data_IF_953410825277
#
_entry.id   IF_953410825277
#
_cell.length_a   1.000
_cell.length_b   1.000
_cell.length_c   1.000
_cell.angle_alpha   90.00
_cell.angle_beta   90.00
_cell.angle_gamma   90.00
#
_symmetry.space_group_name_H-M   'P 1'
#
loop_
_entity.id
_entity.type
_entity.pdbx_description
1 polymer ?
#
# COMPACT_ATOMS: atom_id res chain seq x y z
N UNK A 1 -6.52 10.63 24.70
CA UNK A 1 -7.03 10.90 24.39
C UNK A 1 -6.78 11.29 22.66
N UNK A 2 -8.06 10.88 21.28
CA UNK A 2 -7.54 10.94 20.06
C UNK A 2 -6.68 12.07 19.52
N UNK A 3 -6.51 13.26 20.12
CA UNK A 3 -5.52 14.30 19.82
C UNK A 3 -4.27 14.29 20.20
N UNK A 4 -3.84 13.56 21.57
CA UNK A 4 -2.73 12.94 21.80
C UNK A 4 -1.94 11.52 21.20
N UNK A 5 -2.77 10.66 20.45
CA UNK A 5 -2.25 9.70 19.90
C UNK A 5 -1.73 10.01 18.39
N UNK A 6 -2.64 11.41 17.51
CA UNK A 6 -1.97 12.01 16.29
C UNK A 6 -0.86 12.70 17.06
N UNK A 7 -0.71 13.61 17.71
CA UNK A 7 0.35 13.97 17.70
C UNK A 7 1.87 13.64 18.06
N UNK A 8 1.48 12.24 19.24
CA UNK A 8 2.54 11.31 19.34
C UNK A 8 3.18 10.62 17.85
N UNK A 9 1.98 9.74 17.22
CA UNK A 9 2.14 9.23 16.05
C UNK A 9 2.84 10.47 14.94
N UNK A 10 2.73 11.81 15.06
CA UNK A 10 2.90 12.59 14.38
C UNK A 10 4.47 12.75 14.36
N UNK A 11 4.78 12.98 15.73
CA UNK A 11 6.34 13.23 15.90
C UNK A 11 6.80 12.30 15.40
N UNK A 12 6.75 10.93 16.29
CA UNK A 12 7.35 9.67 15.66
C UNK A 12 7.40 9.58 13.99
N UNK A 13 6.61 9.49 12.96
CA UNK A 13 6.85 10.25 12.04
C UNK A 13 7.49 10.70 11.04
N UNK A 14 7.60 11.89 11.89
CA UNK A 14 8.56 13.04 11.68
C UNK A 14 10.00 12.55 11.73
N UNK A 15 10.72 12.36 12.71
CA UNK A 15 11.89 12.08 13.79
C UNK A 15 12.39 10.25 12.45
N UNK A 16 11.87 9.46 12.44
CA UNK A 16 12.00 8.59 11.45
C UNK A 16 12.04 8.97 10.23
N UNK A 17 11.43 9.85 9.51
CA UNK A 17 11.89 9.74 8.41
C UNK A 17 13.09 11.16 8.43
N UNK A 18 13.33 12.09 9.62
CA UNK A 18 14.49 12.95 9.77
C UNK A 18 15.91 11.97 9.61
N UNK A 19 15.35 11.34 10.28
CA UNK A 19 16.81 10.49 10.92
C UNK A 19 16.93 8.90 9.38
N UNK A 20 16.28 8.86 8.43
CA UNK A 20 16.77 8.06 7.40
C UNK A 20 16.62 9.55 6.17
N UNK A 21 17.47 10.04 6.21
CA UNK A 21 17.70 11.31 4.91
C UNK A 21 16.24 12.13 4.30
N UNK A 22 15.36 12.03 5.38
CA UNK A 22 14.16 12.98 4.22
C UNK A 22 13.47 11.72 4.46
N UNK A 23 13.65 10.63 4.18
CA UNK A 23 12.33 9.65 3.92
C UNK A 23 11.04 9.99 3.32
N UNK A 24 10.19 9.79 2.12
CA UNK A 24 8.98 9.98 2.31
C UNK A 24 8.00 9.24 2.94
N UNK A 25 7.35 10.17 3.76
CA UNK A 25 6.31 9.07 5.04
C UNK A 25 5.00 9.09 4.06
N UNK A 26 4.67 8.04 4.06
CA UNK A 26 3.60 7.71 3.31
C UNK A 26 2.10 7.13 4.50
N UNK A 27 1.32 7.53 4.17
CA UNK A 27 -0.08 7.36 5.06
C UNK A 27 -1.32 7.31 4.38
N UNK A 28 -1.70 6.32 5.23
CA UNK A 28 -3.40 6.28 4.29
C UNK A 28 -4.30 7.63 4.77
N UNK A 29 -4.65 7.90 3.82
CA UNK A 29 -5.19 9.51 4.06
C UNK A 29 -6.42 9.78 3.96
N UNK A 30 -7.25 8.44 4.63
CA UNK A 30 -8.54 8.64 4.86
C UNK A 30 -8.67 8.23 6.86
N UNK A 31 -9.83 9.19 7.07
CA UNK A 31 -10.17 8.96 8.54
C UNK A 31 -9.05 9.73 9.42
N UNK A 32 -8.96 8.86 10.52
CA UNK A 32 -7.15 9.68 11.10
C UNK A 32 -6.24 10.01 10.61
N UNK A 33 -5.66 9.21 9.68
CA UNK A 33 -4.29 9.69 8.54
C UNK A 33 -4.74 11.12 7.90
N UNK A 34 -5.63 11.29 7.66
CA UNK A 34 -5.73 12.89 6.73
C UNK A 34 -5.26 13.32 8.15
N UNK A 35 -5.78 13.53 9.23
CA UNK A 35 -5.61 14.52 10.47
C UNK A 35 -3.68 14.47 10.19
N UNK A 36 -3.75 13.05 10.74
CA UNK A 36 -1.49 12.92 10.71
C UNK A 36 -1.30 13.77 9.21
N UNK A 37 -1.69 13.32 7.73
CA UNK A 37 -1.21 13.75 7.14
C UNK A 37 -1.21 15.64 6.96
N UNK A 38 -2.28 16.03 7.12
CA UNK A 38 -2.17 17.32 7.30
C UNK A 38 -1.44 18.52 8.47
N UNK A 39 -1.14 17.44 9.48
CA UNK A 39 -0.31 18.06 10.63
C UNK A 39 1.28 17.65 10.16
N UNK A 40 1.12 16.97 9.38
CA UNK A 40 3.17 16.71 9.17
C UNK A 40 3.01 18.01 7.55
N UNK A 41 1.99 17.86 6.67
CA UNK A 41 2.38 19.14 5.94
C UNK A 41 2.31 20.54 6.34
N UNK A 42 2.08 21.00 7.58
CA UNK A 42 2.11 22.15 8.49
C UNK A 42 3.43 22.06 9.34
N UNK A 43 4.01 21.30 9.52
CA UNK A 43 5.81 20.95 9.51
C UNK A 43 6.55 20.15 8.29
N UNK A 44 6.79 21.20 7.25
CA UNK A 44 6.93 20.60 6.03
C UNK A 44 7.47 19.29 6.07
N UNK A 45 7.30 18.32 6.54
CA UNK A 45 7.81 17.19 6.45
C UNK A 45 6.95 16.02 5.27
N UNK A 46 8.07 15.78 4.26
CA UNK A 46 7.94 14.94 3.16
C UNK A 46 6.65 14.14 3.33
N UNK A 47 5.68 14.13 3.24
CA UNK A 47 4.44 13.26 3.36
C UNK A 47 3.34 12.72 1.93
N UNK A 48 3.43 11.84 1.65
CA UNK A 48 2.19 11.47 0.71
C UNK A 48 0.82 10.81 1.13
N UNK A 49 -0.04 11.34 0.70
CA UNK A 49 -1.40 11.06 1.24
C UNK A 49 -1.83 9.48 0.47
N UNK A 50 -1.99 8.59 0.74
CA UNK A 50 -2.28 7.84 -0.04
C UNK A 50 -3.50 7.26 -0.18
N UNK A 51 -4.58 6.93 -0.79
CA UNK A 51 -6.17 6.56 -1.30
C UNK A 51 -6.35 5.50 -1.43
N UNK A 52 -6.83 4.32 -0.61
CA UNK A 52 -6.94 3.20 -1.43
C UNK A 52 -8.28 3.04 -2.38
N UNK A 53 -9.02 3.48 -2.14
CA UNK A 53 -10.12 3.21 -2.67
C UNK A 53 -10.18 4.36 -3.87
N UNK A 54 -9.33 5.05 -3.88
CA UNK A 54 -8.30 5.92 -5.26
C UNK A 54 -9.16 4.65 -6.43
N UNK A 55 -8.85 5.74 -7.61
CA UNK A 55 -9.11 5.38 -9.12
C UNK A 55 -7.99 4.40 -9.32
N UNK A 56 -7.65 2.95 -9.58
CA UNK A 56 -6.69 2.58 -10.15
C UNK A 56 -6.29 3.41 -11.59
N UNK A 57 -5.00 2.99 -11.88
CA UNK A 57 -3.93 3.24 -12.85
C UNK A 57 -4.89 2.88 -14.39
N UNK A 58 -4.69 1.43 -13.84
CA UNK A 58 -5.45 0.35 -15.02
C UNK A 58 -7.03 -0.15 -14.34
N UNK A 59 -8.09 0.85 -14.73
CA UNK A 59 -9.10 0.58 -14.05
C UNK A 59 -10.14 -0.95 -14.38
N UNK A 60 -9.72 -1.12 -16.11
CA UNK A 60 -10.18 -2.57 -16.72
C UNK A 60 -9.69 -3.26 -16.08
N UNK A 61 -8.60 -3.54 -15.21
CA UNK A 61 -8.01 -4.59 -14.85
C UNK A 61 -7.80 -4.44 -12.79
N UNK A 62 -8.26 -3.06 -12.61
CA UNK A 62 -8.10 -3.37 -10.71
C UNK A 62 -8.92 -2.52 -10.88
N UNK A 63 -10.24 -2.82 -9.22
CA UNK A 63 -11.30 -1.97 -8.82
C UNK A 63 -10.53 -0.77 -8.46
N UNK A 64 -9.57 -0.48 -7.69
CA UNK A 64 -9.14 0.58 -6.96
C UNK A 64 -7.27 0.49 -6.76
N UNK A 65 -6.94 1.33 -6.36
CA UNK A 65 -5.21 1.44 -6.04
C UNK A 65 -4.91 0.46 -5.27
N UNK A 66 -5.33 0.12 -4.24
CA UNK A 66 -5.45 -1.05 -3.47
C UNK A 66 -5.06 -2.08 -3.79
N UNK A 67 -6.07 -2.35 -4.71
CA UNK A 67 -5.66 -3.84 -5.10
C UNK A 67 -4.59 -3.81 -6.48
N UNK A 68 -4.63 -2.66 -7.28
CA UNK A 68 -3.52 -2.28 -8.33
C UNK A 68 -2.58 -2.59 -7.83
N UNK A 69 -2.13 -1.86 -6.34
CA UNK A 69 -0.60 -1.70 -5.67
C UNK A 69 -0.36 -3.18 -4.83
N UNK A 70 -1.09 -3.87 -4.18
CA UNK A 70 -1.39 -5.42 -3.68
C UNK A 70 -0.92 -6.22 -5.03
N UNK A 71 -1.46 -5.86 -6.09
CA UNK A 71 -0.93 -6.85 -7.26
C UNK A 71 0.25 -6.60 -7.48
N UNK A 72 0.41 -5.07 -7.69
CA UNK A 72 2.21 -4.28 -8.04
C UNK A 72 3.44 -5.29 -7.28
N UNK A 73 2.88 -5.15 -5.69
CA UNK A 73 3.67 -5.52 -5.07
C UNK A 73 3.95 -7.24 -4.60
N UNK A 74 2.89 -7.93 -5.32
CA UNK A 74 3.39 -9.72 -5.30
C UNK A 74 4.04 -9.80 -6.23
N UNK A 75 4.07 -9.19 -7.45
CA UNK A 75 4.55 -9.31 -8.59
C UNK A 75 6.00 -8.96 -8.42
N UNK A 76 6.26 -7.60 -7.62
CA UNK A 76 7.85 -7.69 -7.22
C UNK A 76 8.39 -8.94 -5.88
N UNK A 77 7.78 -8.99 -5.10
CA UNK A 77 7.85 -10.08 -4.68
C UNK A 77 8.25 -11.77 -5.29
N UNK A 78 7.44 -11.91 -6.23
CA UNK A 78 7.85 -13.11 -7.26
C UNK A 78 8.96 -12.90 -7.98
N UNK A 79 9.15 -11.95 -8.33
CA UNK A 79 10.27 -11.63 -9.21
C UNK A 79 11.59 -11.06 -8.30
N UNK A 80 11.41 -11.21 -7.18
CA UNK A 80 12.88 -11.35 -6.53
C UNK A 80 13.51 -10.01 -6.45
N UNK A 81 12.75 -9.28 -6.82
CA UNK A 81 12.75 -7.25 -6.31
C UNK A 81 13.11 -6.24 -5.50
N UNK A 82 12.17 -7.24 -4.17
CA UNK A 82 11.81 -6.66 -3.39
C UNK A 82 12.77 -8.01 -2.14
N UNK A 83 13.48 -7.38 -1.14
CA UNK A 83 13.15 -8.23 0.07
C UNK A 83 12.65 -7.49 1.23
N UNK A 84 12.69 -8.48 1.96
CA UNK A 84 11.45 -8.62 3.38
C UNK A 84 12.10 -8.65 4.37
N UNK A 85 11.77 -8.37 5.45
CA UNK A 85 12.39 -8.72 6.47
C UNK A 85 11.64 -9.88 7.23
N UNK A 86 12.08 -10.99 7.82
CA UNK A 86 11.49 -12.36 8.42
C UNK A 86 10.54 -12.35 9.23
N UNK A 87 9.44 -11.43 9.24
CA UNK A 87 8.31 -11.53 9.87
C UNK A 87 6.88 -12.04 9.24
N UNK A 88 6.88 -13.43 10.04
CA UNK A 88 6.01 -14.56 10.39
C UNK A 88 4.67 -14.06 9.65
N UNK A 89 4.43 -12.80 10.64
CA UNK A 89 2.45 -11.88 10.56
C UNK A 89 2.67 -11.52 8.97
N UNK A 90 3.48 -10.62 8.83
CA UNK A 90 3.55 -9.92 7.48
C UNK A 90 3.17 -11.24 6.32
N UNK A 91 4.47 -12.33 5.99
CA UNK A 91 4.06 -13.40 5.49
C UNK A 91 2.67 -14.18 5.63
N UNK A 92 2.26 -14.47 6.36
CA UNK A 92 0.63 -14.40 6.43
C UNK A 92 -0.03 -13.83 5.68
N UNK A 93 -0.27 -12.84 6.03
CA UNK A 93 -1.21 -11.56 5.41
C UNK A 93 -1.02 -11.45 4.25
N UNK A 94 0.11 -11.42 3.88
CA UNK A 94 0.89 -11.21 1.73
C UNK A 94 0.16 -12.54 1.62
N UNK A 95 0.25 -13.53 1.65
CA UNK A 95 0.28 -14.84 1.40
C UNK A 95 -1.48 -15.23 1.25
N UNK A 96 -2.12 -14.45 2.39
CA UNK A 96 -3.85 -15.01 2.28
C UNK A 96 -4.56 -13.85 2.46
N UNK A 97 -4.32 -12.81 1.19
CA UNK A 97 -4.64 -11.77 1.33
C UNK A 97 -5.79 -12.29 -0.12
N UNK A 98 -7.96 -12.42 0.43
CA UNK A 98 -8.66 -12.49 -0.42
C UNK A 98 -9.13 -11.64 -1.56
N UNK A 99 -9.16 -12.38 -2.69
CA UNK A 99 -9.63 -11.23 -3.36
C UNK A 99 -10.98 -11.72 -4.76
N UNK A 100 -11.01 -10.71 -5.47
CA UNK A 100 -12.37 -11.90 -6.36
C UNK A 100 -12.41 -10.38 -7.60
N UNK A 101 -13.20 -10.62 -8.53
CA UNK A 101 -13.86 -10.12 -9.46
C UNK A 101 -14.79 -9.20 -9.42
N UNK A 102 -15.03 -8.02 -9.95
CA UNK A 102 -16.50 -7.68 -10.32
C UNK A 102 -16.93 -7.87 -11.02
N UNK A 103 -17.83 -7.64 -11.14
CA UNK A 103 -18.90 -8.06 -12.36
C UNK A 103 -18.49 -7.30 -13.87
N UNK A 104 -17.55 -6.41 -13.97
CA UNK A 104 -16.96 -5.76 -14.96
C UNK A 104 -15.39 -6.13 -15.12
N UNK A 105 -15.24 -7.63 -14.21
CA UNK A 105 -13.77 -8.70 -14.86
C UNK A 105 -12.90 -7.77 -13.64
N UNK A 106 -12.96 -6.64 -13.37
CA UNK A 106 -11.47 -6.33 -12.45
C UNK A 106 -11.51 -6.55 -11.50
N UNK A 107 -10.30 -6.99 -10.86
CA UNK A 107 -10.06 -7.66 -9.53
C UNK A 107 -9.70 -6.27 -8.27
N UNK A 108 -10.25 -7.11 -7.29
CA UNK A 108 -10.88 -6.29 -6.10
C UNK A 108 -10.31 -7.16 -4.86
N UNK A 109 -9.58 -6.92 -3.94
CA UNK A 109 -9.13 -7.32 -2.77
C UNK A 109 -10.64 -7.05 -2.06
N UNK A 110 -10.93 -8.20 -1.13
CA UNK A 110 -11.99 -7.93 0.26
C UNK A 110 -12.00 -7.34 0.93
N UNK A 111 -13.11 -6.71 1.51
CA UNK A 111 -13.12 -5.80 2.49
C UNK A 111 -12.80 -6.47 3.74
N UNK A 112 -12.60 -5.14 4.71
CA UNK A 112 -11.68 -5.83 6.18
C UNK A 112 -12.76 -6.24 6.84
N UNK A 113 -13.98 -5.79 6.37
CA UNK A 113 -14.96 -6.37 7.31
C UNK A 113 -15.42 -7.76 7.03
N UNK A 114 -14.95 -8.60 5.71
CA UNK A 114 -14.71 -9.73 5.18
C UNK A 114 -13.98 -10.66 5.92
N UNK A 115 -12.69 -10.04 6.73
CA UNK A 115 -11.75 -10.74 6.87
C UNK A 115 -11.95 -11.91 7.88
N UNK A 116 -13.11 -11.32 9.31
CA UNK A 116 -13.57 -11.74 10.23
C UNK A 116 -14.41 -13.47 9.75
N UNK A 117 -14.82 -13.03 8.75
CA UNK A 117 -15.79 -13.93 8.22
C UNK A 117 -15.56 -14.89 7.78
N UNK A 118 -14.03 -14.80 7.01
CA UNK A 118 -13.24 -15.70 6.64
C UNK A 118 -12.47 -16.30 7.48
N UNK A 119 -12.25 -15.92 9.13
CA UNK A 119 -11.38 -16.46 9.92
C UNK A 119 -9.82 -15.26 10.07
N UNK A 120 -10.06 -14.73 9.26
CA UNK A 120 -8.50 -13.68 8.89
C UNK A 120 -8.35 -12.96 9.63
N UNK A 121 -7.39 -12.30 9.91
CA UNK A 121 -7.39 -10.84 10.37
C UNK A 121 -6.79 -9.80 9.61
N UNK A 122 -7.29 -8.70 10.63
CA UNK A 122 -6.40 -7.63 9.68
C UNK A 122 -5.42 -7.48 8.89
N UNK A 123 -5.37 -7.13 7.73
CA UNK A 123 -4.00 -7.23 6.73
C UNK A 123 -3.40 -5.94 7.38
N UNK A 124 -3.19 -5.36 8.01
CA UNK A 124 -2.68 -4.22 8.48
C UNK A 124 -0.60 -4.12 8.13
N UNK A 125 -0.40 -5.13 8.22
CA UNK A 125 1.29 -5.18 8.02
C UNK A 125 1.05 -4.63 6.51
N UNK A 126 0.16 -5.69 5.97
CA UNK A 126 0.46 -5.89 4.52
C UNK A 126 0.04 -4.69 3.68
N UNK A 127 -1.38 -3.99 4.07
CA UNK A 127 -1.75 -2.57 3.92
C UNK A 127 -0.39 -1.92 3.88
N UNK A 128 0.18 -1.45 5.53
CA UNK A 128 1.04 -0.97 5.79
C UNK A 128 2.53 -0.76 4.53
N UNK A 129 3.07 -2.44 3.95
CA UNK A 129 3.85 -2.56 3.09
C UNK A 129 3.33 -2.06 1.65
N UNK A 130 2.45 -1.76 0.99
CA UNK A 130 1.77 -1.92 0.17
C UNK A 130 1.90 0.14 0.76
N UNK A 131 1.41 0.61 0.81
CA UNK A 131 1.36 2.07 1.39
C UNK A 131 2.80 2.74 0.96
N UNK A 132 3.74 1.87 2.19
CA UNK A 132 5.00 2.61 1.89
C UNK A 132 5.97 2.54 0.63
N UNK A 133 5.32 1.26 -0.58
CA UNK A 133 5.63 1.48 -1.97
C UNK A 133 4.70 1.61 -3.01
N UNK A 134 3.57 2.36 -2.32
CA UNK A 134 2.15 2.77 -3.50
C UNK A 134 3.43 4.23 -4.36
N UNK A 135 4.58 5.25 -4.46
CA UNK A 135 4.68 6.05 -5.28
C UNK A 135 6.10 5.29 -5.25
N UNK A 136 6.70 4.27 -5.40
CA UNK A 136 7.64 3.77 -6.20
C UNK A 136 6.44 2.71 -7.15
N UNK A 137 5.11 2.42 -7.05
CA UNK A 137 4.60 2.17 -8.04
C UNK A 137 4.03 2.80 -8.78
N UNK A 138 3.34 4.30 -8.38
CA UNK A 138 3.20 5.17 -9.40
C UNK A 138 4.14 5.57 -10.56
N UNK A 139 5.61 5.69 -9.85
CA UNK A 139 6.51 6.12 -10.86
C UNK A 139 6.81 4.72 -11.69
N UNK A 140 6.50 3.66 -11.19
CA UNK A 140 6.43 2.12 -12.22
C UNK A 140 5.56 2.52 -13.59
N UNK A 141 4.61 2.66 -12.79
CA UNK A 141 3.23 2.91 -13.96
C UNK A 141 3.25 4.06 -14.84
N UNK A 142 4.18 5.46 -14.52
CA UNK A 142 4.31 6.31 -15.00
C UNK A 142 5.33 6.91 -16.43
N UNK A 143 5.66 5.69 -17.14
CA UNK A 143 6.67 5.68 -17.76
C UNK A 143 6.85 4.18 -18.85
N UNK A 144 8.64 4.61 -18.97
CA UNK A 144 8.87 2.93 -19.82
C UNK A 144 8.88 2.04 -18.86
N UNK A 145 8.66 1.93 -17.40
CA UNK A 145 8.26 0.96 -16.10
C UNK A 145 6.44 0.32 -16.47
N UNK A 146 5.76 0.77 -17.66
CA UNK A 146 4.61 0.02 -17.53
C UNK A 146 5.35 -1.03 -18.42
N UNK A 147 6.17 -1.03 -19.42
CA UNK A 147 6.71 -2.11 -20.14
C UNK A 147 7.43 -3.23 -19.04
N UNK A 148 8.28 -2.57 -18.02
CA UNK A 148 9.09 -3.66 -17.07
C UNK A 148 7.94 -4.15 -16.09
N UNK A 149 6.90 -3.78 -15.59
CA UNK A 149 5.82 -4.41 -15.16
C UNK A 149 4.74 -5.53 -16.01
N UNK A 150 4.48 -4.74 -17.24
CA UNK A 150 4.39 -6.24 -18.25
C UNK A 150 4.73 -7.35 -18.52
N UNK A 151 5.88 -7.30 -18.55
CA UNK A 151 7.45 -8.37 -18.70
C UNK A 151 7.44 -9.09 -17.26
N UNK A 152 7.42 -8.60 -16.02
CA UNK A 152 7.37 -8.76 -14.82
C UNK A 152 6.07 -9.88 -14.76
N UNK A 153 4.61 -9.48 -14.96
CA UNK A 153 3.55 -9.91 -15.12
C UNK A 153 3.48 -11.64 -16.08
N UNK A 154 4.43 -11.46 -16.86
CA UNK A 154 4.62 -12.24 -18.09
C UNK A 154 5.67 -13.23 -17.80
N UNK A 155 6.41 -13.15 -16.84
CA UNK A 155 7.73 -14.09 -16.21
C UNK A 155 7.23 -14.59 -15.34
N UNK A 156 6.06 -13.58 -14.13
CA UNK A 156 5.46 -14.61 -13.56
C UNK A 156 4.44 -15.18 -13.85
N UNK A 157 3.42 -15.49 -15.10
CA UNK A 157 2.68 -16.42 -15.10
C UNK A 157 3.34 -18.12 -16.07
N UNK A 158 4.64 -18.28 -16.06
CA UNK A 158 5.51 -19.10 -16.32
C UNK A 158 5.21 -20.49 -14.95
#
# INVERSE_FOLDING_TARGET
GPKKILHDLTYILQHLSEDNDGCMIAVDGIGIGKGCVDRLREIDAPVYSFIAGGRAFNPGRFFNQRAENLHALKVLIEAGKISLPRNQRMIEQLSNLPFKFSEKGSMQIERKDRFADLGLKSPDLADSLMIAMCRSFSQLNAGDNARLLEKLNQEAAV
#
